data_IF_042552109822
#
_entry.id   IF_042552109822
#
_cell.length_a   1.000
_cell.length_b   1.000
_cell.length_c   1.000
_cell.angle_alpha   90.00
_cell.angle_beta   90.00
_cell.angle_gamma   90.00
#
_symmetry.space_group_name_H-M   'P 1'
#
loop_
_entity.id
_entity.type
_entity.pdbx_description
1 polymer ?
#
# COMPACT_ATOMS: atom_id res chain seq x y z
N UNK A 1 -0.50 5.68 -7.45
CA UNK A 1 -0.89 5.43 -6.12
C UNK A 1 -0.17 4.88 -5.07
N UNK A 2 -0.13 5.41 -3.53
CA UNK A 2 0.57 5.27 -2.65
C UNK A 2 -0.19 4.51 -2.07
N UNK A 3 1.00 3.51 -1.41
CA UNK A 3 0.13 2.41 -0.16
C UNK A 3 0.97 2.60 0.79
N UNK A 4 0.71 2.41 1.81
CA UNK A 4 1.12 1.74 3.41
C UNK A 4 0.94 0.10 3.41
N UNK A 5 1.93 -0.74 3.79
CA UNK A 5 1.77 -1.95 4.24
C UNK A 5 1.60 -2.15 5.40
N UNK A 6 0.76 -3.13 5.63
CA UNK A 6 0.64 -4.30 6.76
C UNK A 6 0.62 -5.64 6.86
N UNK A 7 1.06 -6.66 7.87
CA UNK A 7 0.16 -7.61 8.52
C UNK A 7 -0.77 -7.40 9.34
N UNK A 8 -1.53 -9.07 8.77
CA UNK A 8 -2.83 -9.33 9.40
C UNK A 8 -2.54 -10.48 10.12
N UNK A 9 -3.33 -10.37 11.36
CA UNK A 9 -3.46 -11.64 12.14
C UNK A 9 -4.86 -12.21 11.20
N UNK A 10 -4.76 -13.15 11.68
CA UNK A 10 -6.16 -14.23 11.16
C UNK A 10 -6.96 -13.91 9.41
N UNK A 11 -5.89 -14.09 8.96
CA UNK A 11 -6.21 -13.58 7.43
C UNK A 11 -7.29 -13.91 6.84
N UNK A 12 -7.42 -15.36 6.96
CA UNK A 12 -9.43 -15.62 6.68
C UNK A 12 -10.14 -15.13 6.97
N UNK A 13 -10.27 -14.29 7.82
CA UNK A 13 -11.29 -13.12 8.28
C UNK A 13 -11.62 -12.47 7.47
N UNK A 14 -10.69 -11.86 6.70
CA UNK A 14 -11.11 -10.69 5.69
C UNK A 14 -12.06 -11.48 4.51
N UNK A 15 -12.62 -12.60 4.36
CA UNK A 15 -13.51 -13.23 3.82
C UNK A 15 -14.69 -12.52 4.44
N UNK A 16 -15.05 -12.27 5.44
CA UNK A 16 -15.90 -11.84 6.12
C UNK A 16 -16.51 -10.46 5.87
N UNK A 17 -15.64 -9.50 5.37
CA UNK A 17 -16.16 -8.02 4.64
C UNK A 17 -16.59 -8.65 2.85
N UNK A 18 -16.95 -9.66 2.29
CA UNK A 18 -17.33 -9.73 1.48
C UNK A 18 -19.00 -9.83 1.57
N UNK A 19 -19.08 -10.70 2.60
CA UNK A 19 -20.78 -10.10 3.31
C UNK A 19 -21.71 -9.12 3.95
N UNK A 20 -20.19 -8.58 4.33
CA UNK A 20 -21.13 -6.92 5.20
C UNK A 20 -21.66 -6.31 4.28
N UNK A 21 -22.94 -6.65 4.58
CA UNK A 21 -24.10 -5.94 3.59
C UNK A 21 -24.05 -4.42 4.54
N UNK A 22 -23.82 -3.76 3.53
CA UNK A 22 -24.25 -2.18 4.40
C UNK A 22 -25.67 -1.74 4.90
N UNK A 23 -25.27 -1.98 6.08
CA UNK A 23 -26.02 -1.79 7.14
C UNK A 23 -26.93 -0.14 7.13
N UNK A 24 -28.14 -0.47 6.01
CA UNK A 24 -28.87 0.52 5.66
C UNK A 24 -29.67 1.56 7.42
N UNK A 25 -29.76 0.74 8.19
CA UNK A 25 -29.74 1.31 9.43
C UNK A 25 -28.84 1.63 10.96
N UNK A 26 -27.63 1.34 10.04
CA UNK A 26 -26.54 1.88 11.14
C UNK A 26 -26.08 3.53 11.37
N UNK A 27 -26.90 3.74 12.18
CA UNK A 27 -26.46 5.23 12.66
C UNK A 27 -24.95 4.87 13.43
N UNK A 28 -23.80 5.81 12.16
CA UNK A 28 -22.80 5.94 13.15
C UNK A 28 -21.34 4.48 12.37
N UNK A 29 -21.41 4.23 10.96
CA UNK A 29 -20.57 3.82 10.45
C UNK A 29 -19.88 5.03 9.61
N UNK A 30 -18.66 5.62 10.27
CA UNK A 30 -18.40 6.43 8.94
C UNK A 30 -17.72 5.86 8.26
N UNK A 31 -17.51 4.51 7.82
CA UNK A 31 -16.93 3.37 6.53
C UNK A 31 -17.79 2.74 5.95
N UNK A 32 -17.92 2.04 4.74
CA UNK A 32 -18.33 1.03 4.42
C UNK A 32 -17.17 -0.06 3.27
N UNK A 33 -18.06 -1.38 2.93
CA UNK A 33 -17.18 -1.91 1.50
C UNK A 33 -18.57 -1.58 0.84
N UNK A 34 -17.36 -0.31 -0.21
CA UNK A 34 -18.37 -0.63 -1.60
C UNK A 34 -18.27 -1.29 -2.78
N UNK A 35 -16.55 -1.87 -2.69
CA UNK A 35 -16.49 -3.21 -3.44
C UNK A 35 -15.51 -4.03 -3.00
N UNK A 36 -15.98 -5.54 -2.96
CA UNK A 36 -15.11 -6.51 -3.06
C UNK A 36 -14.85 -7.65 -4.31
N UNK A 37 -13.70 -7.39 -4.86
CA UNK A 37 -13.29 -8.29 -5.97
C UNK A 37 -12.15 -8.87 -5.87
N UNK A 38 -12.34 -10.15 -5.93
CA UNK A 38 -10.68 -11.28 -6.26
C UNK A 38 -10.49 -11.31 -7.32
N UNK A 39 -8.95 -11.22 -7.24
CA UNK A 39 -8.07 -11.43 -8.58
C UNK A 39 -7.50 -12.27 -8.93
N UNK A 40 -6.91 -12.67 -9.99
CA UNK A 40 -6.73 -13.94 -10.00
C UNK A 40 -5.32 -14.66 -9.64
N UNK A 41 -4.75 -13.67 -9.39
CA UNK A 41 -3.09 -13.81 -8.61
C UNK A 41 -3.30 -13.60 -6.84
N UNK A 42 -4.55 -14.11 -6.79
CA UNK A 42 -4.80 -14.73 -4.99
C UNK A 42 -5.03 -12.65 -4.26
N UNK A 43 -4.60 -11.97 -4.96
CA UNK A 43 -5.30 -10.47 -4.35
C UNK A 43 -6.43 -10.42 -4.00
N UNK A 44 -6.73 -9.68 -3.11
CA UNK A 44 -8.57 -9.25 -2.80
C UNK A 44 -8.19 -7.47 -3.02
N UNK A 45 -9.06 -6.98 -4.24
CA UNK A 45 -9.11 -5.97 -3.82
C UNK A 45 -10.43 -5.61 -3.62
N UNK A 46 -10.34 -4.39 -2.47
CA UNK A 46 -11.56 -3.72 -1.53
C UNK A 46 -11.65 -2.30 -1.69
N UNK A 47 -12.65 -1.81 -1.81
CA UNK A 47 -12.80 -0.13 -2.13
C UNK A 47 -13.74 -0.33 -1.11
N UNK A 48 -13.07 1.06 0.06
CA UNK A 48 -13.97 1.10 1.25
C UNK A 48 -14.14 2.64 1.24
N UNK A 49 -15.72 2.60 1.36
CA UNK A 49 -16.37 3.99 1.31
C UNK A 49 -16.84 4.80 2.38
N UNK A 50 -16.07 6.37 2.90
CA UNK A 50 -16.25 6.65 4.08
C UNK A 50 -16.70 7.75 3.90
N UNK A 51 -17.78 8.19 4.75
CA UNK A 51 -18.70 9.10 4.41
C UNK A 51 -18.09 10.30 5.62
N UNK A 52 -18.14 11.84 5.07
CA UNK A 52 -17.30 12.46 5.91
C UNK A 52 -18.49 14.31 5.42
N UNK A 53 -17.94 15.16 5.80
CA UNK A 53 -19.01 16.12 5.31
C UNK A 53 -18.01 17.61 5.37
N UNK A 54 -18.26 18.21 4.19
CA UNK A 54 -17.47 19.55 4.39
C UNK A 54 -18.59 20.88 4.73
N UNK A 55 -17.43 21.57 6.17
CA UNK A 55 -18.82 22.38 6.86
C UNK A 55 -18.12 24.17 6.14
N UNK A 56 -19.27 24.35 5.35
CA UNK A 56 -18.74 25.59 4.68
C UNK A 56 -19.71 27.10 5.37
N UNK A 57 -18.99 27.83 5.75
CA UNK A 57 -19.18 29.17 6.81
C UNK A 57 -19.59 30.12 5.11
N UNK A 58 -20.69 30.08 5.10
CA UNK A 58 -21.32 31.39 4.59
C UNK A 58 -20.92 32.73 5.18
N UNK A 59 -20.45 33.46 4.93
CA UNK A 59 -20.81 34.94 5.03
C UNK A 59 -21.77 36.13 5.55
N UNK A 60 -22.77 35.38 4.98
CA UNK A 60 -23.85 36.43 4.82
C UNK A 60 -24.87 36.38 6.25
N UNK A 61 -24.88 34.85 6.97
CA UNK A 61 -25.32 34.94 8.18
C UNK A 61 -24.27 34.46 9.49
N UNK A 62 -23.62 33.62 9.03
CA UNK A 62 -22.60 33.14 10.26
C UNK A 62 -22.87 30.89 10.31
N UNK A 63 -24.10 31.14 9.62
CA UNK A 63 -24.33 29.53 9.40
C UNK A 63 -23.02 28.83 8.87
N UNK A 64 -22.95 27.32 9.55
CA UNK A 64 -22.30 27.09 8.77
C UNK A 64 -23.30 25.20 7.99
N UNK A 65 -23.01 25.59 6.96
CA UNK A 65 -23.63 24.61 6.12
C UNK A 65 -23.11 22.81 5.74
N UNK A 66 -23.20 21.97 6.19
CA UNK A 66 -22.63 20.99 6.17
C UNK A 66 -22.96 20.35 4.43
N UNK A 67 -21.75 19.89 3.94
CA UNK A 67 -22.35 19.45 2.36
C UNK A 67 -21.38 18.04 2.63
N UNK A 68 -22.36 16.49 2.76
CA UNK A 68 -21.83 15.31 2.60
C UNK A 68 -20.98 15.32 1.22
N UNK A 69 -19.95 14.68 1.46
CA UNK A 69 -19.47 13.60 0.74
C UNK A 69 -18.30 12.28 0.77
N UNK A 70 -18.73 11.64 -0.22
CA UNK A 70 -17.90 10.16 0.34
C UNK A 70 -16.72 10.24 -0.18
N UNK A 71 -15.46 9.60 0.56
CA UNK A 71 -14.34 9.44 0.29
C UNK A 71 -13.78 8.06 0.34
N UNK A 72 -13.37 7.58 -1.08
CA UNK A 72 -12.65 6.19 -1.14
C UNK A 72 -11.39 5.76 -1.29
N UNK A 73 -11.14 4.63 -0.64
CA UNK A 73 -9.70 4.12 -0.52
C UNK A 73 -9.50 2.91 -1.08
N UNK A 74 -8.58 2.86 -1.58
CA UNK A 74 -8.21 1.44 -2.39
C UNK A 74 -7.62 0.37 -0.93
N UNK A 75 -8.01 -0.85 -0.89
CA UNK A 75 -7.22 -2.03 -0.31
C UNK A 75 -7.29 -2.91 -1.06
N UNK A 76 -5.73 -3.57 -0.96
CA UNK A 76 -5.38 -4.89 -1.50
C UNK A 76 -5.21 -5.78 -0.37
N UNK A 77 -5.51 -6.85 -0.75
CA UNK A 77 -4.88 -7.92 0.14
C UNK A 77 -4.44 -9.36 -0.26
N UNK A 78 -3.35 -9.61 0.57
CA UNK A 78 -3.23 -11.23 -0.06
C UNK A 78 -3.41 -11.81 0.92
N UNK A 79 -4.46 -13.29 0.81
CA UNK A 79 -4.78 -14.30 1.68
C UNK A 79 -3.56 -15.19 2.22
N UNK A 80 -2.81 -15.58 1.52
CA UNK A 80 -1.72 -16.50 1.50
C UNK A 80 -0.20 -15.87 2.06
N UNK A 81 0.14 -14.42 1.99
CA UNK A 81 1.02 -13.97 2.77
C UNK A 81 0.58 -13.15 3.91
N UNK A 82 -0.58 -12.81 4.06
CA UNK A 82 -1.46 -12.25 4.94
C UNK A 82 -0.86 -10.93 5.25
N UNK A 83 -0.62 -10.30 4.07
CA UNK A 83 -0.10 -9.04 3.54
C UNK A 83 -1.48 -7.82 3.12
N UNK A 84 -1.60 -6.57 3.79
CA UNK A 84 -2.44 -5.70 3.30
C UNK A 84 -1.45 -4.46 2.74
N UNK A 85 -2.23 -3.84 1.36
CA UNK A 85 -1.84 -2.98 1.34
C UNK A 85 -2.95 -1.62 1.11
N UNK A 86 -3.34 -0.77 2.04
CA UNK A 86 -4.12 0.11 1.87
C UNK A 86 -3.66 1.52 1.54
N UNK A 87 -4.49 2.19 0.69
CA UNK A 87 -3.93 3.80 0.07
C UNK A 87 -3.53 4.77 1.47
N UNK A 88 -2.74 5.54 0.93
CA UNK A 88 -1.81 6.74 1.39
C UNK A 88 -3.21 8.06 1.43
N UNK A 89 -4.18 7.98 2.44
CA UNK A 89 -4.82 8.72 2.23
C UNK A 89 -4.48 10.57 3.21
N UNK A 90 -5.41 11.46 3.26
CA UNK A 90 -5.21 12.26 3.68
C UNK A 90 -5.56 12.46 5.26
N UNK A 91 -4.91 13.08 6.17
CA UNK A 91 -5.72 13.05 7.51
C UNK A 91 -6.15 11.96 7.82
N UNK A 92 -7.32 11.78 9.04
CA UNK A 92 -7.54 10.59 9.81
C UNK A 92 -8.10 9.50 8.74
N UNK A 93 -8.04 9.64 7.34
CA UNK A 93 -8.95 8.53 6.63
C UNK A 93 -8.60 7.08 6.70
N UNK A 94 -7.50 7.25 6.65
CA UNK A 94 -6.50 6.03 6.88
C UNK A 94 -6.81 5.32 8.30
N UNK A 95 -6.56 6.07 9.45
CA UNK A 95 -6.89 5.41 10.53
C UNK A 95 -8.17 4.86 10.87
N UNK A 96 -9.28 5.99 10.20
CA UNK A 96 -10.97 4.86 9.75
C UNK A 96 -11.06 3.72 9.20
N UNK A 97 -9.90 3.72 8.19
CA UNK A 97 -10.32 2.40 7.51
C UNK A 97 -9.86 1.24 8.17
N UNK A 98 -8.39 1.43 8.90
CA UNK A 98 -7.53 0.57 9.39
C UNK A 98 -8.88 0.13 10.47
N UNK A 99 -9.13 0.79 11.43
CA UNK A 99 -10.83 1.05 12.81
C UNK A 99 -11.27 -0.29 12.18
N UNK A 100 -12.53 0.56 10.25
CA UNK A 100 -13.02 -0.06 10.25
C UNK A 100 -12.93 -1.90 9.81
N UNK A 101 -11.74 -2.09 9.11
CA UNK A 101 -11.16 -3.33 8.84
C UNK A 101 -10.73 -3.97 9.86
N UNK A 102 -10.52 -3.55 11.13
CA UNK A 102 -9.96 -4.59 12.29
C UNK A 102 -11.26 -4.89 13.02
N UNK A 103 -12.33 -3.88 13.29
CA UNK A 103 -13.91 -4.17 13.50
C UNK A 103 -14.59 -5.05 12.43
N UNK A 104 -14.75 -4.73 11.32
CA UNK A 104 -15.57 -5.13 10.77
C UNK A 104 -15.47 -6.74 10.55
N UNK A 105 -13.60 -7.38 10.34
CA UNK A 105 -13.17 -8.48 9.62
C UNK A 105 -12.40 -9.48 11.25
N UNK A 106 -12.77 -8.78 12.37
CA UNK A 106 -12.21 -9.11 13.56
C UNK A 106 -10.61 -9.71 13.77
N UNK A 107 -9.75 -8.69 13.10
CA UNK A 107 -8.49 -8.79 12.66
C UNK A 107 -7.67 -7.49 13.16
N UNK A 108 -6.58 -7.87 13.59
CA UNK A 108 -5.37 -7.18 13.95
C UNK A 108 -4.69 -6.76 12.84
N UNK A 109 -3.84 -5.41 12.38
CA UNK A 109 -3.15 -5.28 11.89
C UNK A 109 -2.13 -4.04 11.97
N UNK A 110 -0.78 -4.73 12.10
CA UNK A 110 0.27 -3.73 12.52
C UNK A 110 1.43 -3.44 10.61
N UNK A 111 1.76 -2.25 10.72
CA UNK A 111 2.70 -1.92 9.91
C UNK A 111 4.12 -2.57 9.73
N UNK A 112 4.11 -3.05 8.62
CA UNK A 112 5.20 -4.26 7.65
C UNK A 112 5.88 -3.10 7.30
N UNK A 113 7.42 -3.30 8.11
CA UNK A 113 9.22 -2.70 7.66
C UNK A 113 9.40 -3.32 6.19
N UNK A 114 10.09 -3.44 5.55
CA UNK A 114 10.61 -4.31 4.08
C UNK A 114 11.79 -4.75 4.76
N UNK A 115 12.41 -5.85 4.93
CA UNK A 115 13.55 -6.65 4.93
C UNK A 115 14.60 -6.24 3.53
N UNK A 116 15.71 -5.89 4.05
CA UNK A 116 16.61 -6.22 3.04
C UNK A 116 16.41 -7.22 2.13
N UNK A 117 16.31 -8.65 2.20
CA UNK A 117 16.01 -9.61 1.76
C UNK A 117 14.92 -9.15 0.51
N UNK A 118 13.85 -7.87 0.98
CA UNK A 118 12.79 -8.39 -0.09
C UNK A 118 13.63 -7.43 -1.29
N UNK A 119 14.30 -6.45 -0.65
CA UNK A 119 14.46 -5.71 -2.20
C UNK A 119 15.43 -6.28 -2.60
N UNK A 120 16.56 -7.08 -2.14
CA UNK A 120 16.96 -8.05 -3.00
C UNK A 120 16.54 -9.09 -3.98
N UNK A 121 15.74 -9.93 -3.46
CA UNK A 121 14.70 -10.67 -4.57
C UNK A 121 14.20 -9.59 -5.55
N UNK A 122 13.18 -8.86 -4.68
CA UNK A 122 12.34 -7.96 -6.30
C UNK A 122 13.35 -7.99 -7.25
N UNK A 123 14.97 -7.24 -6.45
CA UNK A 123 15.49 -6.95 -7.77
C UNK A 123 16.23 -8.16 -8.60
N UNK A 124 16.30 -8.73 -7.94
CA UNK A 124 16.81 -10.43 -9.12
C UNK A 124 15.71 -10.80 -9.80
N UNK A 125 14.04 -10.48 -9.76
CA UNK A 125 13.38 -10.89 -9.94
C UNK A 125 12.88 -10.17 -11.69
N UNK A 126 13.04 -8.90 -11.00
CA UNK A 126 12.96 -8.10 -12.31
C UNK A 126 13.71 -7.30 -12.81
N UNK A 127 15.51 -8.23 -12.82
CA UNK A 127 16.65 -7.87 -13.28
C UNK A 127 16.29 -7.77 -14.84
N UNK A 128 15.46 -9.13 -15.59
CA UNK A 128 15.56 -8.89 -16.87
C UNK A 128 14.47 -7.91 -17.56
N UNK A 129 14.01 -6.97 -16.69
CA UNK A 129 12.18 -6.84 -16.66
C UNK A 129 12.62 -4.69 -16.56
N UNK A 130 13.42 -4.59 -15.78
CA UNK A 130 13.08 -3.07 -14.76
C UNK A 130 15.03 -2.60 -14.92
N UNK A 131 15.13 -1.18 -15.04
CA UNK A 131 15.98 -0.61 -14.11
C UNK A 131 15.87 -0.07 -13.06
N UNK A 132 17.24 -0.01 -12.02
CA UNK A 132 16.81 0.93 -10.93
C UNK A 132 17.11 2.48 -11.11
N UNK A 133 15.93 2.53 -11.00
CA UNK A 133 16.22 4.38 -11.10
C UNK A 133 16.88 5.27 -10.04
N UNK A 134 16.40 5.03 -8.60
CA UNK A 134 17.26 5.10 -7.29
C UNK A 134 17.67 4.12 -6.59
N UNK A 135 18.40 4.27 -5.64
CA UNK A 135 18.90 3.54 -4.24
C UNK A 135 18.81 4.01 -3.56
N UNK A 136 18.99 3.97 -1.97
CA UNK A 136 19.08 4.72 -1.40
C UNK A 136 19.67 3.80 -0.11
N UNK A 137 20.72 3.57 0.13
CA UNK A 137 21.24 1.84 0.92
C UNK A 137 22.14 3.14 2.27
N UNK A 138 22.46 2.09 3.60
CA UNK A 138 23.70 1.89 4.11
C UNK A 138 24.51 1.09 3.78
N UNK A 139 25.70 1.40 3.78
CA UNK A 139 26.73 1.05 3.78
C UNK A 139 27.51 0.39 4.57
N UNK A 140 27.92 -0.97 4.41
CA UNK A 140 28.72 -1.68 5.44
C UNK A 140 29.80 -1.22 5.53
N UNK A 141 30.47 -1.07 4.48
CA UNK A 141 32.52 -0.99 4.43
C UNK A 141 32.19 0.85 4.98
N UNK A 142 31.96 1.81 4.49
CA UNK A 142 31.88 2.76 5.02
C UNK A 142 30.91 3.43 6.10
N UNK A 143 30.03 2.66 6.76
CA UNK A 143 28.63 3.20 7.55
C UNK A 143 28.41 4.54 6.59
N UNK A 144 27.93 4.52 6.28
CA UNK A 144 27.64 6.17 5.70
C UNK A 144 26.24 5.58 4.52
N UNK A 145 25.35 6.61 4.32
CA UNK A 145 24.02 6.49 3.76
C UNK A 145 24.60 7.02 2.30
N UNK A 146 24.35 6.52 1.16
CA UNK A 146 24.61 6.47 -0.36
C UNK A 146 23.54 6.54 -0.76
N UNK A 147 23.14 7.17 -2.12
CA UNK A 147 22.18 7.29 -3.15
C UNK A 147 22.97 7.14 -4.38
N UNK A 148 22.72 6.28 -5.05
CA UNK A 148 22.75 5.85 -6.01
C UNK A 148 21.80 6.03 -6.92
N UNK A 149 21.57 6.38 -8.38
CA UNK A 149 20.96 7.17 -9.30
C UNK A 149 20.80 6.28 -10.67
N UNK A 150 20.21 6.22 -11.39
CA UNK A 150 20.71 4.73 -12.99
C UNK A 150 21.82 4.08 -12.69
N UNK A 151 21.19 3.22 -11.46
CA UNK A 151 22.00 1.86 -11.10
C UNK A 151 21.57 0.65 -12.43
N UNK A 152 22.27 0.17 -12.80
CA UNK A 152 22.07 -1.17 -13.61
C UNK A 152 22.59 -2.78 -12.78
N UNK A 153 21.57 -3.29 -13.12
CA UNK A 153 21.34 -4.52 -12.50
C UNK A 153 22.73 -5.34 -12.07
N UNK A 154 23.73 -4.88 -12.98
CA UNK A 154 25.41 -5.72 -13.28
C UNK A 154 26.13 -4.76 -11.54
N UNK A 155 25.78 -3.70 -11.72
CA UNK A 155 26.37 -2.87 -10.36
C UNK A 155 25.59 -3.31 -9.27
N UNK A 156 24.45 -3.34 -9.31
CA UNK A 156 23.25 -3.66 -8.02
C UNK A 156 23.78 -5.01 -7.25
N UNK A 157 24.06 -6.01 -8.23
CA UNK A 157 24.77 -7.26 -7.72
C UNK A 157 25.99 -7.25 -7.44
N UNK A 158 26.92 -6.15 -7.62
CA UNK A 158 27.98 -6.06 -7.12
C UNK A 158 28.55 -5.40 -5.73
N UNK A 159 27.41 -4.65 -5.60
CA UNK A 159 27.38 -3.85 -4.42
C UNK A 159 26.49 -4.33 -3.23
N UNK A 160 25.89 -5.75 -3.78
CA UNK A 160 25.25 -6.34 -2.84
C UNK A 160 25.07 -6.95 -1.17
N UNK A 161 26.54 -7.52 -1.36
CA UNK A 161 27.58 -7.42 -0.33
C UNK A 161 27.76 -6.45 0.80
N UNK A 162 27.79 -5.67 0.41
CA UNK A 162 28.03 -3.95 0.98
C UNK A 162 26.94 -3.42 1.59
N UNK A 163 24.99 -3.84 1.22
CA UNK A 163 24.44 -3.51 2.11
C UNK A 163 23.99 -3.94 3.48
N UNK A 164 24.30 -2.73 4.26
CA UNK A 164 23.22 -3.33 5.88
C UNK A 164 22.27 -2.72 5.65
N UNK A 165 21.72 -2.08 4.87
CA UNK A 165 19.96 -2.10 5.12
C UNK A 165 20.06 -0.94 3.71
N UNK A 166 18.61 -1.39 3.18
CA UNK A 166 18.23 -0.65 2.00
C UNK A 166 16.97 0.20 2.57
N UNK A 167 16.85 1.45 2.28
CA UNK A 167 15.81 2.69 2.90
C UNK A 167 15.01 2.52 1.76
N UNK A 168 15.32 3.01 0.50
CA UNK A 168 14.75 3.04 -0.62
C UNK A 168 14.99 2.77 -1.67
N UNK A 169 14.49 1.96 -2.84
CA UNK A 169 14.25 1.59 -3.82
C UNK A 169 13.35 2.11 -4.73
N UNK A 170 13.68 2.92 -6.44
CA UNK A 170 12.90 2.92 -7.45
C UNK A 170 13.30 1.95 -8.41
N UNK A 171 12.07 1.24 -8.86
CA UNK A 171 12.09 0.68 -10.48
C UNK A 171 11.36 0.90 -11.69
N UNK A 172 11.90 1.44 -12.84
CA UNK A 172 11.27 1.52 -13.90
C UNK A 172 11.01 0.25 -14.61
N UNK A 173 9.83 -0.01 -15.34
CA UNK A 173 9.24 -0.95 -15.85
C UNK A 173 9.03 -0.67 -17.41
N UNK A 174 9.96 -0.32 -18.12
CA UNK A 174 9.73 0.11 -19.31
C UNK A 174 9.03 1.82 -19.22
N UNK A 175 7.88 2.23 -19.43
CA UNK A 175 7.46 3.33 -18.89
C UNK A 175 6.35 3.33 -17.52
N UNK A 176 6.22 2.50 -16.81
CA UNK A 176 5.87 1.86 -15.56
C UNK A 176 7.00 2.32 -14.43
N UNK A 177 6.49 2.80 -13.28
CA UNK A 177 7.92 2.85 -11.99
C UNK A 177 6.77 2.62 -10.69
N UNK A 178 7.63 2.16 -9.94
CA UNK A 178 7.20 1.24 -8.57
C UNK A 178 8.21 1.73 -7.60
N UNK A 179 8.09 2.08 -6.64
CA UNK A 179 9.27 2.57 -5.36
C UNK A 179 8.46 1.70 -4.03
N UNK A 180 9.53 1.66 -3.24
CA UNK A 180 9.26 0.79 -1.85
C UNK A 180 10.33 1.65 -1.17
N UNK A 181 10.01 1.39 0.13
CA UNK A 181 10.95 2.37 1.28
C UNK A 181 11.07 1.25 2.23
N UNK A 182 11.64 1.20 2.95
CA UNK A 182 11.88 0.32 4.78
C UNK A 182 10.57 0.24 5.18
N UNK A 183 10.03 1.42 5.73
CA UNK A 183 9.00 1.40 6.84
C UNK A 183 7.77 1.12 6.00
N UNK A 184 7.77 0.29 4.94
CA UNK A 184 6.72 0.13 4.47
C UNK A 184 5.99 0.97 3.64
N UNK A 185 6.10 1.69 2.44
CA UNK A 185 5.74 2.83 2.35
C UNK A 185 5.75 2.04 0.41
N UNK A 186 4.97 2.26 -0.09
CA UNK A 186 5.15 1.41 -1.86
C UNK A 186 4.31 2.58 -2.29
N UNK A 187 5.21 3.12 -3.70
CA UNK A 187 4.26 3.72 -4.40
C UNK A 187 4.29 3.21 -6.00
N UNK A 188 3.12 3.10 -6.40
CA UNK A 188 2.86 2.11 -8.12
C UNK A 188 2.42 3.27 -8.71
N UNK A 189 2.81 2.81 -9.83
CA UNK A 189 2.13 3.36 -11.67
C UNK A 189 1.10 2.77 -11.41
N UNK A 190 -0.64 3.55 -11.30
CA UNK A 190 -1.86 2.81 -11.55
C UNK A 190 -2.81 3.68 -12.89
N UNK A 191 -1.11 3.69 -13.93
CA UNK A 191 -1.95 4.42 -15.12
C UNK A 191 -2.76 3.15 -15.64
N UNK A 192 -1.76 1.95 -15.64
CA UNK A 192 -2.82 0.29 -16.25
C UNK A 192 -2.74 -0.69 -14.72
N UNK A 193 -4.30 -0.72 -14.57
CA UNK A 193 -4.80 -1.78 -13.51
C UNK A 193 -4.11 -2.67 -13.19
N UNK A 194 -3.75 -3.85 -14.15
CA UNK A 194 -2.76 -4.72 -14.77
C UNK A 194 -1.61 -4.99 -14.02
N UNK A 195 -0.49 -3.99 -14.19
CA UNK A 195 0.91 -3.15 -13.75
C UNK A 195 0.19 -3.39 -12.24
N UNK A 196 -0.20 -2.14 -11.59
CA UNK A 196 -0.45 -2.09 -10.34
C UNK A 196 -0.77 -3.65 -9.77
N UNK A 197 -2.04 -4.26 -10.17
CA UNK A 197 -1.98 -5.26 -9.42
C UNK A 197 -1.16 -6.56 -9.70
N UNK A 198 -0.70 -6.44 -10.64
CA UNK A 198 0.91 -7.16 -10.77
C UNK A 198 1.61 -7.21 -9.86
N UNK A 199 1.80 -6.07 -9.60
CA UNK A 199 3.45 -5.23 -8.72
C UNK A 199 2.69 -6.05 -7.27
N UNK A 200 1.99 -5.73 -6.85
CA UNK A 200 1.62 -5.43 -5.78
C UNK A 200 1.06 -6.98 -4.98
N UNK A 201 0.77 -8.07 -6.41
CA UNK A 201 0.56 -9.15 -5.88
C UNK A 201 2.20 -9.94 -5.84
N UNK A 202 2.90 -9.47 -6.32
CA UNK A 202 4.52 -10.11 -6.39
C UNK A 202 4.94 -9.39 -5.15
N UNK A 203 5.10 -8.30 -4.79
CA UNK A 203 5.40 -7.92 -3.71
C UNK A 203 4.96 -8.88 -2.40
N UNK A 204 3.92 -8.65 -2.46
CA UNK A 204 2.89 -9.82 -1.13
C UNK A 204 3.53 -10.80 -1.14
N UNK A 205 4.00 -11.54 -1.94
CA UNK A 205 4.94 -12.90 -1.70
C UNK A 205 5.87 -13.44 -1.43
N UNK A 206 6.43 -11.53 -1.54
CA UNK A 206 8.16 -11.25 -0.40
C UNK A 206 8.39 -10.58 0.29
N UNK A 207 7.08 -10.30 1.19
CA UNK A 207 7.47 -9.93 2.06
C UNK A 207 6.42 -10.37 2.88
#
# INVERSE_FOLDING_TARGET
MNFITYAVNKPQNFKKLKSVKQSFFGRGTDASVFLYNEKPNGLVHLILKLNDEYLIRTKLFSEYTSIPFDHYINVFFNLSSSTLFVEESLGAYLDVAIEYLQRAAKIQVERKKIALDTFIKLSEKYSGNSDIIRLEYLSKESDEEVTLEYTSMLNFEKLKNDFEQIDFMIWRFNEFYASINMTGKVKVDNSQDEFLVKFLGELSNEI
#
